data_IF_782451007238
#
_entry.id   IF_782451007238
#
_cell.length_a   1.000
_cell.length_b   1.000
_cell.length_c   1.000
_cell.angle_alpha   90.00
_cell.angle_beta   90.00
_cell.angle_gamma   90.00
#
_symmetry.space_group_name_H-M   'P 1'
#
loop_
_entity.id
_entity.type
_entity.pdbx_description
1 polymer ?
#
# COMPACT_ATOMS: atom_id res chain seq x y z
N UNK A 1 72.28 17.33 2.78
CA UNK A 1 71.87 16.27 3.40
C UNK A 1 70.35 15.96 3.85
N UNK A 2 69.42 15.26 2.97
CA UNK A 2 68.11 15.78 2.94
C UNK A 2 67.26 14.55 3.63
N UNK A 3 67.06 14.62 4.82
CA UNK A 3 66.19 13.35 5.34
C UNK A 3 64.52 13.51 5.19
N UNK A 4 64.48 12.04 3.93
CA UNK A 4 62.92 11.40 4.06
C UNK A 4 62.40 11.07 4.79
N UNK A 5 61.32 11.39 5.44
CA UNK A 5 60.37 11.00 6.27
C UNK A 5 59.68 10.20 5.43
N UNK A 6 59.42 8.61 6.46
CA UNK A 6 58.86 7.68 6.02
C UNK A 6 57.58 7.67 6.19
N UNK A 7 56.54 7.71 5.32
CA UNK A 7 55.09 8.35 5.95
C UNK A 7 54.57 6.48 5.87
N UNK A 8 54.01 6.06 7.26
CA UNK A 8 53.17 4.41 7.13
C UNK A 8 52.24 4.79 7.51
N UNK A 9 51.15 4.09 6.10
CA UNK A 9 50.00 3.97 5.99
C UNK A 9 49.26 2.97 6.66
N UNK A 10 48.78 2.95 7.71
CA UNK A 10 48.00 1.46 8.66
C UNK A 10 46.53 1.97 7.82
N UNK A 11 46.43 0.36 7.37
CA UNK A 11 45.61 -0.28 6.41
C UNK A 11 44.44 -0.90 7.65
N UNK A 12 43.51 0.21 7.86
CA UNK A 12 42.11 -0.39 8.66
C UNK A 12 41.23 -1.12 7.98
N UNK A 13 41.32 -2.35 8.72
CA UNK A 13 40.19 -3.34 7.92
C UNK A 13 39.10 -3.59 8.91
N UNK A 14 38.06 -2.91 8.39
CA UNK A 14 37.23 -3.12 8.92
C UNK A 14 36.05 -4.58 8.38
N UNK A 15 36.23 -4.78 9.32
CA UNK A 15 35.46 -6.34 9.32
C UNK A 15 33.60 -6.19 9.47
N UNK A 16 33.18 -6.01 8.48
CA UNK A 16 31.88 -6.04 8.58
C UNK A 16 30.86 -7.45 9.57
N UNK A 17 30.90 -7.58 10.49
CA UNK A 17 29.81 -8.48 11.23
C UNK A 17 28.74 -8.61 10.23
N UNK A 18 28.17 -10.31 10.00
CA UNK A 18 27.50 -10.72 9.26
C UNK A 18 25.68 -9.80 10.18
N UNK A 19 25.55 -9.25 9.30
CA UNK A 19 24.01 -9.48 9.39
C UNK A 19 23.10 -10.41 9.14
N UNK A 20 22.50 -10.90 10.53
CA UNK A 20 21.92 -12.36 11.04
C UNK A 20 20.71 -11.88 10.76
N UNK A 21 20.12 -12.00 9.23
CA UNK A 21 18.46 -12.07 8.70
C UNK A 21 17.44 -13.00 9.09
N UNK A 22 17.43 -12.69 10.59
CA UNK A 22 16.25 -13.48 11.18
C UNK A 22 15.15 -13.23 10.31
N UNK A 23 14.91 -14.19 10.01
CA UNK A 23 13.67 -14.82 8.86
C UNK A 23 12.31 -15.32 10.09
N UNK A 24 12.02 -14.17 10.41
CA UNK A 24 10.74 -14.95 11.50
C UNK A 24 9.59 -15.79 10.63
N UNK A 25 9.70 -16.84 11.11
CA UNK A 25 8.41 -17.70 10.38
C UNK A 25 6.66 -16.43 10.58
N UNK A 26 5.81 -16.29 9.65
CA UNK A 26 5.03 -16.02 9.27
C UNK A 26 3.81 -15.95 10.79
N UNK A 27 3.91 -14.33 11.42
CA UNK A 27 3.04 -15.34 12.48
C UNK A 27 1.51 -15.31 12.18
N UNK A 28 0.97 -16.28 12.01
CA UNK A 28 -0.37 -17.03 11.69
C UNK A 28 -1.68 -15.94 12.61
N UNK A 29 -1.81 -15.06 11.48
CA UNK A 29 -2.99 -14.31 11.98
C UNK A 29 -4.36 -14.83 12.58
N UNK A 30 -4.28 -15.25 13.13
CA UNK A 30 -5.29 -16.14 14.35
C UNK A 30 -6.64 -14.71 14.91
N UNK A 31 -7.33 -14.85 13.22
CA UNK A 31 -8.34 -14.21 13.54
C UNK A 31 -8.65 -12.26 14.28
N UNK A 32 -7.53 -11.82 13.96
CA UNK A 32 -7.48 -10.58 14.43
C UNK A 32 -8.40 -9.70 13.76
N UNK A 33 -9.03 -8.65 13.90
CA UNK A 33 -9.82 -7.57 13.16
C UNK A 33 -8.63 -6.39 12.31
N UNK A 34 -9.37 -6.47 11.14
CA UNK A 34 -8.72 -5.07 10.52
C UNK A 34 -8.08 -3.83 11.23
N UNK A 35 -8.64 -3.33 12.44
CA UNK A 35 -8.32 -2.21 13.55
C UNK A 35 -6.79 -3.10 13.82
N UNK A 36 -7.09 -4.35 14.42
CA UNK A 36 -5.67 -5.17 15.31
C UNK A 36 -4.87 -4.89 14.12
N UNK A 37 -4.90 -5.58 13.09
CA UNK A 37 -3.65 -5.62 11.94
C UNK A 37 -3.47 -4.36 12.25
N UNK A 38 -4.22 -3.39 11.50
CA UNK A 38 -3.00 -2.00 11.14
C UNK A 38 -2.54 -1.12 12.18
N UNK A 39 -3.32 -1.57 13.42
CA UNK A 39 -2.92 -0.57 14.41
C UNK A 39 -1.53 -1.03 15.26
N UNK A 40 -1.28 -2.37 14.76
CA UNK A 40 -0.04 -3.23 15.23
C UNK A 40 1.67 -2.95 14.15
N UNK A 41 0.95 -2.38 12.95
CA UNK A 41 1.81 -2.14 12.23
C UNK A 41 3.00 -1.03 12.67
N UNK A 42 4.69 -0.90 12.59
CA UNK A 42 5.54 0.13 12.63
C UNK A 42 5.94 0.54 10.93
N UNK A 43 5.33 1.57 11.40
CA UNK A 43 5.05 2.88 10.08
C UNK A 43 6.68 3.32 9.93
N UNK A 44 6.86 3.58 8.39
CA UNK A 44 8.03 3.93 7.81
C UNK A 44 7.42 4.69 6.86
N UNK A 45 7.35 5.73 6.62
CA UNK A 45 6.77 6.81 5.24
C UNK A 45 7.90 6.97 4.34
N UNK A 46 7.66 6.55 2.94
CA UNK A 46 7.94 6.39 1.10
C UNK A 46 7.37 6.94 0.70
N UNK A 47 8.38 8.25 0.05
CA UNK A 47 7.71 9.19 -1.01
C UNK A 47 8.06 8.38 -2.46
N UNK A 48 7.31 8.15 -2.97
CA UNK A 48 7.60 6.73 -4.44
C UNK A 48 6.70 7.90 -6.13
N UNK A 49 6.39 8.79 -4.98
CA UNK A 49 5.98 9.24 -6.36
C UNK A 49 6.44 10.75 -7.12
N UNK A 50 6.33 11.13 -8.07
CA UNK A 50 6.84 12.31 -8.97
C UNK A 50 6.60 13.77 -7.54
N UNK A 51 7.52 14.43 -8.03
CA UNK A 51 7.35 15.97 -7.32
C UNK A 51 5.98 16.55 -7.55
N UNK A 52 5.29 16.28 -8.87
CA UNK A 52 3.85 16.86 -9.52
C UNK A 52 2.83 15.70 -8.65
N UNK A 53 2.94 14.81 -8.73
CA UNK A 53 2.27 13.77 -8.08
C UNK A 53 1.75 13.48 -6.47
N UNK A 54 3.21 14.18 -5.80
CA UNK A 54 3.06 14.01 -4.54
C UNK A 54 2.75 15.68 -3.97
N UNK A 55 2.66 16.32 -4.71
CA UNK A 55 2.16 17.68 -4.49
C UNK A 55 0.07 17.48 -4.29
N UNK A 56 -0.09 16.87 -5.63
CA UNK A 56 -2.16 16.54 -5.30
C UNK A 56 -1.94 15.81 -4.48
N UNK A 57 -1.28 14.07 -4.18
CA UNK A 57 -2.01 13.16 -3.05
C UNK A 57 -1.57 14.10 -2.19
N UNK A 58 -0.65 15.02 -1.19
CA UNK A 58 -0.43 15.40 -0.06
C UNK A 58 -1.68 16.57 0.42
N UNK A 59 -2.12 17.00 -0.63
CA UNK A 59 -3.35 17.89 -0.44
C UNK A 59 -4.35 17.26 -0.35
N UNK A 60 -4.61 16.14 -1.00
CA UNK A 60 -5.41 15.37 -0.23
C UNK A 60 -5.83 14.86 0.87
N UNK A 61 -4.19 13.73 1.45
CA UNK A 61 -4.00 13.40 2.83
C UNK A 61 -4.15 14.50 3.55
N UNK A 62 -3.94 15.56 3.83
CA UNK A 62 -4.13 16.80 4.62
C UNK A 62 -5.82 16.93 4.42
N UNK A 63 -6.62 16.72 3.71
CA UNK A 63 -7.64 16.53 4.16
C UNK A 63 -8.99 15.74 4.36
N UNK A 64 -8.31 14.28 4.28
CA UNK A 64 -8.78 12.67 4.61
C UNK A 64 -8.40 12.43 5.59
N UNK A 65 -7.07 13.11 5.97
CA UNK A 65 -6.54 12.23 7.73
C UNK A 65 -6.09 13.26 8.24
N UNK A 66 -5.86 12.95 9.72
CA UNK A 66 -5.05 13.75 11.01
C UNK A 66 -4.21 13.28 11.62
N UNK A 67 -3.43 14.03 12.31
CA UNK A 67 -2.70 13.11 13.51
C UNK A 67 -2.88 12.81 14.41
N UNK A 68 -4.24 13.07 15.01
CA UNK A 68 -4.75 11.79 15.88
C UNK A 68 -5.72 11.08 15.62
N UNK A 69 -5.32 10.19 14.56
CA UNK A 69 -6.29 9.30 14.02
C UNK A 69 -5.01 7.78 14.17
N UNK A 70 -5.73 6.78 14.88
CA UNK A 70 -5.26 5.67 14.85
C UNK A 70 -4.40 4.89 13.34
N UNK A 71 -3.89 4.04 13.63
CA UNK A 71 -3.42 3.83 11.59
C UNK A 71 -4.19 3.18 10.79
N UNK A 72 -5.10 2.10 11.88
CA UNK A 72 -6.23 1.81 11.28
C UNK A 72 -7.11 3.17 10.45
N UNK A 73 -8.05 4.10 11.25
CA UNK A 73 -8.44 5.05 11.24
C UNK A 73 -7.89 5.78 10.04
N UNK A 74 -6.84 5.92 9.24
CA UNK A 74 -5.67 6.74 8.49
C UNK A 74 -6.22 5.95 7.35
N UNK A 75 -5.96 4.17 7.34
CA UNK A 75 -5.60 3.44 6.37
C UNK A 75 -7.43 3.60 5.54
N UNK A 76 -8.52 3.42 6.53
CA UNK A 76 -9.70 3.22 6.28
C UNK A 76 -10.23 4.44 5.85
N UNK A 77 -9.94 5.38 6.28
CA UNK A 77 -10.33 6.87 5.88
C UNK A 77 -9.77 7.26 4.38
N UNK A 78 -8.85 6.99 4.11
CA UNK A 78 -7.89 6.71 2.52
C UNK A 78 -8.54 5.31 1.26
N UNK A 79 -9.36 4.50 2.22
CA UNK A 79 -9.92 3.53 1.12
C UNK A 79 -11.37 3.76 0.80
N UNK A 80 -12.37 4.25 2.09
CA UNK A 80 -13.55 5.06 2.18
C UNK A 80 -13.49 6.35 1.16
N UNK A 81 -12.19 6.98 1.01
CA UNK A 81 -12.62 8.30 0.34
C UNK A 81 -12.13 7.97 -1.48
N UNK A 82 -11.51 6.72 -1.74
CA UNK A 82 -11.50 6.68 -3.46
C UNK A 82 -13.06 5.68 -3.30
N UNK A 83 -13.05 5.17 -2.63
CA UNK A 83 -14.88 4.35 -3.00
C UNK A 83 -15.84 5.32 -3.10
N UNK A 84 -16.08 6.58 -2.34
CA UNK A 84 -17.03 7.65 -2.04
C UNK A 84 -16.95 8.61 -3.45
N UNK A 85 -15.36 8.39 -4.25
CA UNK A 85 -15.32 10.28 -5.08
C UNK A 85 -14.39 9.43 -6.02
N UNK A 86 -14.80 8.11 -6.60
CA UNK A 86 -13.39 7.70 -7.73
C UNK A 86 -14.60 7.04 -8.74
N UNK A 87 -15.27 6.90 -9.56
CA UNK A 87 -16.31 6.58 -10.48
C UNK A 87 -14.97 5.58 -11.25
N UNK A 88 -15.41 4.39 -11.65
CA UNK A 88 -14.72 3.18 -12.85
C UNK A 88 -14.66 3.95 -13.91
N UNK A 89 -13.52 4.10 -14.66
CA UNK A 89 -13.88 4.71 -15.96
C UNK A 89 -12.17 4.29 -16.48
N UNK A 90 -12.08 4.68 -17.69
CA UNK A 90 -10.85 4.37 -18.60
C UNK A 90 -10.23 5.64 -18.71
N UNK A 91 -8.94 5.94 -18.62
CA UNK A 91 -8.60 7.22 -19.51
C UNK A 91 -7.17 7.86 -18.75
N UNK A 92 -7.43 7.34 -17.33
CA UNK A 92 -6.46 7.82 -16.02
C UNK A 92 -5.20 8.17 -16.38
N UNK A 93 -4.94 7.59 -17.27
CA UNK A 93 -3.35 6.52 -17.21
C UNK A 93 -2.12 7.55 -16.95
N UNK A 94 -2.29 8.53 -17.86
CA UNK A 94 -1.27 9.87 -18.19
C UNK A 94 -0.65 10.61 -16.52
N UNK A 95 -1.37 10.64 -15.35
CA UNK A 95 -1.39 10.76 -14.20
C UNK A 95 -2.56 10.29 -13.53
N UNK A 96 -1.91 8.82 -12.65
CA UNK A 96 -3.39 8.35 -12.15
C UNK A 96 -3.34 9.38 -10.65
N UNK A 97 -2.63 9.42 -10.13
CA UNK A 97 -3.25 10.50 -8.94
C UNK A 97 -3.75 11.95 -9.12
N UNK A 98 -3.99 12.02 -10.28
CA UNK A 98 -4.47 13.30 -10.67
C UNK A 98 -5.77 12.98 -11.18
N UNK A 99 -5.94 11.82 -12.22
CA UNK A 99 -7.50 10.89 -12.42
C UNK A 99 -8.33 10.41 -11.00
N UNK A 100 -7.85 10.16 -10.22
CA UNK A 100 -8.06 9.37 -9.36
C UNK A 100 -8.72 10.86 -8.15
N UNK A 101 -8.06 11.50 -7.89
CA UNK A 101 -7.88 12.71 -6.59
C UNK A 101 -8.88 13.87 -7.36
N UNK A 102 -8.37 14.59 -8.37
CA UNK A 102 -8.91 15.49 -9.12
C UNK A 102 -9.94 15.56 -10.03
N UNK A 103 -9.91 14.13 -10.75
CA UNK A 103 -11.01 14.16 -11.60
C UNK A 103 -12.02 13.28 -11.44
N UNK A 104 -11.89 12.64 -10.31
CA UNK A 104 -13.10 11.46 -10.02
C UNK A 104 -12.99 10.42 -11.15
N UNK A 105 -12.26 9.89 -11.68
CA UNK A 105 -12.15 8.29 -12.52
C UNK A 105 -10.67 7.74 -12.26
N UNK A 106 -11.00 6.13 -12.41
CA UNK A 106 -9.63 5.35 -12.36
C UNK A 106 -10.59 4.02 -12.81
N UNK A 107 -8.99 3.12 -13.35
CA UNK A 107 -9.25 1.84 -13.48
C UNK A 107 -9.19 0.78 -11.77
N UNK A 108 -8.93 -0.34 -12.23
CA UNK A 108 -8.43 -1.30 -10.72
C UNK A 108 -6.93 -0.44 -10.91
N UNK A 109 -6.12 -0.27 -11.97
CA UNK A 109 -4.23 0.09 -11.85
C UNK A 109 -4.46 1.31 -11.40
N UNK A 110 -5.32 2.16 -11.34
CA UNK A 110 -5.20 3.80 -10.91
C UNK A 110 -6.11 3.91 -9.81
N UNK A 111 -7.04 2.92 -8.92
CA UNK A 111 -7.55 2.88 -7.81
C UNK A 111 -5.96 2.40 -6.65
N UNK A 112 -5.87 0.84 -7.53
CA UNK A 112 -4.39 0.37 -6.63
C UNK A 112 -3.48 1.18 -6.29
N UNK A 113 -3.13 1.90 -7.68
CA UNK A 113 -1.69 3.01 -7.47
C UNK A 113 -1.57 3.82 -6.54
N UNK A 114 -3.12 4.68 -6.92
CA UNK A 114 -2.97 5.97 -5.62
C UNK A 114 -3.33 5.68 -4.26
N UNK A 115 -3.76 4.54 -3.55
CA UNK A 115 -4.24 3.49 -2.31
C UNK A 115 -2.83 3.26 -2.09
N UNK A 116 -2.15 2.45 -2.84
CA UNK A 116 -0.86 2.16 -2.41
C UNK A 116 0.04 3.52 -1.59
N UNK A 117 0.30 4.31 -3.00
CA UNK A 117 0.42 5.58 -2.74
C UNK A 117 0.03 6.32 -1.24
N UNK A 118 -1.00 6.66 -1.10
CA UNK A 118 -1.47 6.79 0.02
C UNK A 118 -1.37 6.22 1.45
N UNK A 119 -0.90 5.11 1.41
CA UNK A 119 -0.38 3.91 2.38
C UNK A 119 0.69 4.14 2.63
N UNK A 120 1.63 4.34 1.54
CA UNK A 120 3.17 4.56 1.66
C UNK A 120 3.41 5.42 2.36
N UNK A 121 3.04 6.91 1.89
CA UNK A 121 3.08 7.72 2.49
C UNK A 121 2.39 7.65 4.30
N UNK A 122 1.74 7.25 4.81
CA UNK A 122 1.12 7.15 5.79
C UNK A 122 2.28 6.32 6.75
N UNK A 123 3.04 5.70 6.00
CA UNK A 123 4.14 4.71 6.38
C UNK A 123 3.86 2.98 6.33
N UNK A 124 2.99 2.98 5.91
CA UNK A 124 2.46 1.10 5.81
C UNK A 124 3.72 0.66 4.34
N UNK A 125 4.01 -0.46 5.03
CA UNK A 125 4.93 -1.67 3.68
C UNK A 125 3.62 -2.05 2.42
N UNK A 126 3.35 -0.56 1.54
CA UNK A 126 2.27 -1.31 0.68
C UNK A 126 2.88 -1.37 -0.83
N UNK A 127 2.33 -2.04 -1.53
CA UNK A 127 2.63 -2.11 -3.02
C UNK A 127 1.21 -2.57 -4.24
N UNK A 128 1.28 -2.26 -5.22
CA UNK A 128 0.65 -3.19 -6.22
C UNK A 128 0.44 -4.38 -6.54
N UNK A 129 -0.35 -5.16 -7.02
CA UNK A 129 0.03 -6.37 -7.48
C UNK A 129 -0.81 -6.63 -8.62
N UNK A 130 -0.40 -7.48 -9.56
CA UNK A 130 -1.47 -7.92 -10.79
C UNK A 130 -1.50 -9.12 -11.01
N UNK A 131 -2.35 -9.84 -11.24
CA UNK A 131 -3.20 -11.24 -11.34
C UNK A 131 -4.99 -10.91 -11.62
N UNK A 132 -5.16 -11.74 -11.59
CA UNK A 132 -6.93 -11.58 -11.71
C UNK A 132 -8.04 -12.24 -10.25
N UNK A 133 -8.82 -11.50 -10.56
CA UNK A 133 -10.04 -11.77 -9.62
C UNK A 133 -11.63 -12.02 -9.98
N UNK A 134 -11.90 -12.87 -8.94
CA UNK A 134 -13.17 -13.29 -9.39
C UNK A 134 -14.48 -12.06 -10.17
N UNK A 135 -14.72 -12.94 -11.00
CA UNK A 135 -16.06 -11.88 -11.73
C UNK A 135 -17.48 -12.11 -11.06
N UNK A 136 -18.18 -11.80 -11.30
CA UNK A 136 -19.66 -11.41 -11.16
C UNK A 136 -20.60 -12.52 -11.54
N UNK A 137 -19.91 -12.11 -13.24
CA UNK A 137 -20.33 -12.99 -14.35
C UNK A 137 -19.62 -14.32 -13.93
N UNK A 138 -18.82 -15.05 -13.00
CA UNK A 138 -18.34 -16.28 -13.08
C UNK A 138 -16.78 -15.99 -13.89
N UNK A 139 -15.70 -17.07 -13.92
CA UNK A 139 -14.59 -16.72 -14.33
C UNK A 139 -13.34 -15.90 -13.35
N UNK A 140 -12.35 -15.44 -14.04
CA UNK A 140 -11.57 -14.52 -13.78
C UNK A 140 -11.16 -13.40 -14.43
N UNK A 141 -10.81 -12.14 -14.32
CA UNK A 141 -10.79 -11.48 -15.36
C UNK A 141 -9.23 -10.85 -14.49
N UNK A 142 -8.82 -10.17 -15.53
CA UNK A 142 -7.18 -9.37 -14.98
C UNK A 142 -7.89 -8.34 -13.95
N UNK A 143 -6.75 -8.11 -12.97
CA UNK A 143 -7.05 -7.16 -11.95
C UNK A 143 -5.79 -7.08 -11.55
N UNK A 144 -5.80 -5.81 -10.55
CA UNK A 144 -4.42 -4.86 -9.95
C UNK A 144 -5.19 -4.76 -8.39
N UNK A 145 -4.87 -5.14 -7.52
CA UNK A 145 -5.07 -4.81 -6.27
C UNK A 145 -3.93 -4.44 -5.32
N UNK A 146 -3.94 -4.06 -3.95
CA UNK A 146 -3.52 -3.55 -3.05
C UNK A 146 -2.99 -4.79 -2.42
N UNK A 147 -1.24 -4.86 -1.98
CA UNK A 147 -0.70 -5.79 -0.42
C UNK A 147 -0.32 -5.08 0.44
N UNK A 148 -0.18 -5.02 1.61
CA UNK A 148 0.17 -4.23 3.15
C UNK A 148 0.78 -5.52 3.74
N UNK A 149 2.17 -5.18 3.66
CA UNK A 149 2.81 -6.27 5.07
C UNK A 149 2.88 -5.43 6.19
N UNK A 150 2.11 -6.12 7.57
CA UNK A 150 2.40 -5.94 8.85
C UNK A 150 2.76 -7.22 9.21
N UNK A 151 3.98 -6.51 10.05
CA UNK A 151 4.74 -7.64 10.93
C UNK A 151 4.73 -8.90 10.38
N UNK A 152 5.46 -9.26 9.00
CA UNK A 152 6.03 -10.05 8.33
C UNK A 152 4.92 -11.13 7.30
N UNK A 153 3.38 -10.54 7.94
CA UNK A 153 2.04 -11.04 6.98
C UNK A 153 1.82 -10.30 6.04
N UNK A 154 1.13 -10.84 4.71
CA UNK A 154 0.54 -9.91 3.82
C UNK A 154 -0.82 -10.20 3.93
N UNK A 155 -1.50 -8.58 3.49
CA UNK A 155 -2.88 -8.57 3.35
C UNK A 155 -3.32 -8.09 1.89
N UNK A 156 -4.45 -8.24 1.91
CA UNK A 156 -5.10 -8.14 0.78
C UNK A 156 -6.09 -6.73 1.00
N UNK A 157 -6.08 -5.33 -0.04
CA UNK A 157 -7.11 -4.58 0.37
C UNK A 157 -7.15 -3.90 -1.13
N UNK A 158 -8.42 -3.64 -1.81
CA UNK A 158 -8.56 -3.78 -2.72
C UNK A 158 -10.01 -2.59 -3.17
N UNK A 159 -9.47 -1.54 -3.25
CA UNK A 159 -11.08 -0.60 -2.79
C UNK A 159 -11.75 -0.60 -4.07
N UNK A 160 -11.84 -0.66 -5.76
CA UNK A 160 -12.15 -0.71 -6.62
C UNK A 160 -13.30 -2.12 -6.34
N UNK A 161 -12.79 -3.18 -6.02
CA UNK A 161 -13.88 -3.96 -5.94
C UNK A 161 -14.53 -4.15 -5.10
N UNK A 162 -14.49 -3.76 -3.85
CA UNK A 162 -14.93 -2.62 -2.54
C UNK A 162 -16.11 -2.04 -3.23
N UNK A 163 -16.02 -1.07 -3.98
CA UNK A 163 -16.53 -0.34 -4.69
C UNK A 163 -17.56 -0.34 -5.70
N UNK A 164 -17.33 -1.72 -6.50
CA UNK A 164 -18.49 -2.33 -6.71
C UNK A 164 -19.42 -2.63 -6.09
N UNK A 165 -19.00 -3.19 -4.95
CA UNK A 165 -19.61 -3.82 -3.67
C UNK A 165 -20.56 -2.79 -2.91
N UNK A 166 -20.40 -1.56 -3.08
CA UNK A 166 -21.05 -0.15 -2.47
C UNK A 166 -22.36 0.03 -2.96
N UNK A 167 -22.77 0.66 -2.19
CA UNK A 167 -24.10 1.42 -2.62
C UNK A 167 -24.40 2.50 -1.74
N UNK A 168 -25.07 3.56 -2.46
CA UNK A 168 -25.71 4.27 -1.61
C UNK A 168 -25.05 4.88 -0.49
N UNK A 169 -25.13 4.74 0.79
CA UNK A 169 -24.49 5.44 2.02
C UNK A 169 -23.54 3.90 2.35
N UNK A 170 -24.12 2.86 2.28
CA UNK A 170 -23.24 1.70 2.28
C UNK A 170 -21.91 1.84 1.92
N UNK A 171 -20.69 1.46 2.31
CA UNK A 171 -19.40 1.10 1.80
C UNK A 171 -18.95 -0.55 2.47
N UNK A 172 -18.50 -1.01 1.38
CA UNK A 172 -18.33 -2.59 1.58
C UNK A 172 -16.67 -2.58 2.22
N UNK A 173 -16.00 -3.26 2.77
CA UNK A 173 -15.45 -3.44 3.58
C UNK A 173 -14.35 -5.30 3.19
N UNK A 174 -15.42 -5.46 2.47
CA UNK A 174 -14.80 -7.41 1.75
C UNK A 174 -13.69 -7.56 1.51
N UNK A 175 -12.84 -6.57 1.43
CA UNK A 175 -11.62 -6.79 0.71
C UNK A 175 -10.63 -5.72 1.27
N UNK A 176 -11.27 -5.25 2.79
CA UNK A 176 -10.20 -4.51 3.31
C UNK A 176 -9.46 -5.30 4.62
N UNK A 177 -8.15 -5.38 4.51
CA UNK A 177 -7.30 -5.82 5.35
C UNK A 177 -7.57 -7.42 5.76
N UNK A 178 -7.56 -7.94 4.64
CA UNK A 178 -7.96 -9.59 4.51
C UNK A 178 -6.62 -10.31 4.18
N UNK A 179 -6.71 -11.43 5.06
CA UNK A 179 -5.43 -12.56 4.78
C UNK A 179 -5.90 -12.77 3.60
N UNK A 180 -5.12 -13.62 2.47
CA UNK A 180 -5.36 -14.26 1.22
C UNK A 180 -6.77 -16.01 1.45
N UNK A 181 -6.24 -16.45 2.54
CA UNK A 181 -7.23 -17.68 3.17
C UNK A 181 -8.69 -16.81 3.80
N UNK A 182 -8.92 -15.50 3.88
CA UNK A 182 -10.08 -14.89 4.48
C UNK A 182 -10.77 -14.94 2.86
N UNK A 183 -10.12 -14.17 1.87
CA UNK A 183 -10.19 -13.87 0.51
C UNK A 183 -10.02 -15.22 -0.60
N UNK A 184 -10.32 -16.52 0.11
CA UNK A 184 -9.93 -17.80 -0.74
C UNK A 184 -11.01 -17.73 -1.98
N UNK A 185 -10.12 -17.90 -3.35
CA UNK A 185 -10.77 -18.15 -4.70
C UNK A 185 -11.18 -16.88 -5.24
N UNK A 186 -10.60 -15.84 -4.05
CA UNK A 186 -11.30 -14.52 -5.14
C UNK A 186 -9.92 -14.04 -6.03
N UNK A 187 -8.43 -14.30 -5.49
CA UNK A 187 -7.77 -13.51 -6.32
C UNK A 187 -6.79 -14.77 -6.43
N UNK A 188 -6.40 -14.38 -7.93
CA UNK A 188 -5.12 -15.93 -8.40
C UNK A 188 -3.90 -14.04 -8.87
N UNK A 189 -2.68 -14.53 -7.73
CA UNK A 189 -1.57 -13.62 -8.36
C UNK A 189 -0.66 -14.36 -9.41
N UNK A 190 -0.45 -12.96 -10.14
CA UNK A 190 0.79 -13.23 -11.51
C UNK A 190 2.53 -14.15 -10.69
#
# INVERSE_FOLDING_TARGET
TTTKKKTTTTKVTTTKKPVTTTTTAPVIDNGKTPAQRLNSAVLSPKATLSAKEEKILLKYLDKIISDDMTNYEKAVACYDYLIKNTDYDYGGWANPVKAVLEDGYGTCTEYSYVYAAMLGYIGFDAKTVDGKTAMAAGGYGYHMWVEVTINGQVYVMDPQVDDNMSWGAYISHDRFCKTYSEVKDKYIKD
#
